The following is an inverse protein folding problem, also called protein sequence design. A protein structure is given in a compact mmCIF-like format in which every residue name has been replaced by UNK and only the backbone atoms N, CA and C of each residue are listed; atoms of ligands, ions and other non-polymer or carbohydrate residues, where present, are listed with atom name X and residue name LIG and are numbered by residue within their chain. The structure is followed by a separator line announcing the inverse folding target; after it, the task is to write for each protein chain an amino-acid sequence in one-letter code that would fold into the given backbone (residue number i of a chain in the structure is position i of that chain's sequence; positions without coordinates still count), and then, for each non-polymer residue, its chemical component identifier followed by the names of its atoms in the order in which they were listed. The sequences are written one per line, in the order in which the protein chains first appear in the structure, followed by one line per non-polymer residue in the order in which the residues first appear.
data_IF_707896486565
#
_entry.id   IF_707896486565
#
_cell.length_a   1.000
_cell.length_b   1.000
_cell.length_c   1.000
_cell.angle_alpha   90.00
_cell.angle_beta   90.00
_cell.angle_gamma   90.00
#
_symmetry.space_group_name_H-M   'P 1'
#
loop_
_entity.id
_entity.type
_entity.pdbx_description
1 polymer ?
#
# COMPACT_ATOMS: atom_id res chain seq x y z
N UNK A 1 -18.50 10.29 0.36
CA UNK A 1 -17.60 10.05 1.04
C UNK A 1 -16.43 9.71 1.20
N UNK A 2 -16.23 8.65 0.19
CA UNK A 2 -15.10 7.44 -0.47
C UNK A 2 -14.82 8.53 -1.56
N UNK A 3 -15.40 9.55 -2.17
CA UNK A 3 -14.52 10.57 -3.14
C UNK A 3 -13.91 11.19 -2.54
N UNK A 4 -14.33 11.95 -1.12
CA UNK A 4 -13.72 13.28 -0.62
C UNK A 4 -12.44 12.71 -0.21
N UNK A 5 -12.10 11.19 0.89
CA UNK A 5 -11.17 10.59 1.02
C UNK A 5 -10.60 10.30 0.31
N UNK A 6 -10.45 10.03 -1.22
CA UNK A 6 -10.10 9.38 -2.36
C UNK A 6 -9.64 11.11 -2.62
N UNK A 7 -9.88 12.17 -2.86
CA UNK A 7 -9.34 13.11 -2.99
C UNK A 7 -8.29 13.82 -2.03
N UNK A 8 -8.76 13.86 -0.93
CA UNK A 8 -7.69 14.53 0.08
C UNK A 8 -6.75 13.60 0.25
N UNK A 9 -6.49 12.29 0.18
CA UNK A 9 -5.58 11.38 0.71
C UNK A 9 -4.99 10.93 -0.71
N UNK A 10 -4.93 11.25 -1.88
CA UNK A 10 -4.66 10.25 -2.65
C UNK A 10 -2.95 10.67 -3.07
N UNK A 11 -2.91 12.39 -2.94
CA UNK A 11 -1.48 12.50 -3.39
C UNK A 11 -0.83 12.47 -2.27
N UNK A 12 -1.05 12.78 -0.96
CA UNK A 12 -0.13 12.19 0.48
C UNK A 12 0.16 11.01 0.68
N UNK A 13 -0.27 9.77 0.35
CA UNK A 13 -0.58 8.41 0.10
C UNK A 13 0.19 8.05 -0.91
N UNK A 14 0.23 8.62 -2.17
CA UNK A 14 0.94 8.28 -3.22
C UNK A 14 2.57 8.78 -2.86
N UNK A 15 2.48 10.14 -2.22
CA UNK A 15 3.65 10.43 -2.27
C UNK A 15 4.99 9.55 -0.93
N UNK A 16 3.91 9.35 0.08
CA UNK A 16 4.18 8.25 1.61
C UNK A 16 4.89 6.84 0.44
N UNK A 17 4.15 6.12 -0.75
CA UNK A 17 4.21 4.89 -1.38
C UNK A 17 5.47 5.17 -2.32
N UNK A 18 5.78 6.44 -2.48
CA UNK A 18 6.98 6.90 -3.12
C UNK A 18 8.20 7.08 -2.42
N UNK A 19 8.06 7.34 -1.28
CA UNK A 19 9.16 7.35 -0.09
C UNK A 19 9.65 6.05 0.22
N UNK A 20 8.45 4.79 0.19
CA UNK A 20 8.78 3.83 0.43
C UNK A 20 9.79 2.91 -0.68
N UNK A 21 9.19 3.14 -2.55
CA UNK A 21 9.56 2.30 -3.17
C UNK A 21 10.55 3.01 -3.93
N UNK A 22 10.69 4.03 -4.14
CA UNK A 22 11.66 5.00 -4.61
C UNK A 22 11.31 4.68 -6.17
N UNK A 23 9.78 4.51 -6.57
CA UNK A 23 9.33 4.35 -7.99
C UNK A 23 8.20 4.72 -8.09
N UNK A 24 8.16 5.88 -9.24
CA UNK A 24 6.75 6.16 -9.93
C UNK A 24 5.78 5.32 -9.57
N UNK A 25 6.00 4.33 -10.61
CA UNK A 25 4.68 3.50 -11.07
C UNK A 25 4.62 2.23 -9.95
N UNK A 26 5.61 1.87 -9.44
CA UNK A 26 5.08 1.33 -8.14
C UNK A 26 4.58 2.10 -7.17
N UNK A 27 4.89 2.93 -7.13
CA UNK A 27 4.35 4.22 -6.05
C UNK A 27 2.64 4.37 -5.83
N UNK A 28 2.54 4.54 -7.60
CA UNK A 28 1.17 4.37 -8.24
C UNK A 28 -0.25 3.01 -7.76
N UNK A 29 0.86 2.09 -8.42
CA UNK A 29 0.16 0.71 -7.74
C UNK A 29 -0.35 0.50 -6.55
N UNK A 30 0.81 0.82 -5.53
CA UNK A 30 0.68 0.68 -4.10
C UNK A 30 -0.50 1.38 -3.43
N UNK A 31 -0.19 3.02 -3.89
CA UNK A 31 -1.57 3.41 -3.70
C UNK A 31 -3.02 3.16 -4.30
N UNK A 32 -3.21 2.60 -5.38
CA UNK A 32 -4.49 1.83 -5.90
C UNK A 32 -4.65 0.82 -5.61
N UNK A 33 -3.79 0.10 -4.46
CA UNK A 33 -3.88 -1.23 -4.17
C UNK A 33 -4.25 -0.78 -2.52
N UNK A 34 -4.07 -0.06 -1.92
CA UNK A 34 -4.27 0.89 -0.78
C UNK A 34 -6.20 1.30 -0.79
N UNK A 35 -6.25 1.43 -1.61
CA UNK A 35 -7.63 2.34 -1.93
C UNK A 35 -8.52 1.44 -2.31
N UNK A 36 -8.19 0.17 -3.08
CA UNK A 36 -9.05 -0.72 -3.28
C UNK A 36 -9.84 -1.44 -2.22
N UNK A 37 -8.83 -1.81 -1.28
CA UNK A 37 -8.37 -2.62 0.32
C UNK A 37 -9.43 -1.61 1.05
N UNK A 38 -9.39 -0.10 0.96
CA UNK A 38 -10.23 0.24 1.70
C UNK A 38 -11.23 0.61 1.30
N UNK A 39 -11.70 0.31 0.04
CA UNK A 39 -13.28 0.31 -0.47
C UNK A 39 -13.85 -0.82 -0.45
N UNK A 40 -13.05 -2.28 -0.04
CA UNK A 40 -13.59 -3.49 0.06
C UNK A 40 -14.06 -3.56 1.49
N UNK A 41 -13.40 -2.33 2.03
CA UNK A 41 -13.61 -2.44 3.76
C UNK A 41 -14.63 -0.95 4.02
N UNK A 42 -15.51 -0.74 3.30
CA UNK A 42 -15.66 0.88 3.58
C UNK A 42 -16.91 1.07 4.91
N UNK A 43 -17.43 -0.08 5.39
CA UNK A 43 -18.38 -0.05 6.19
C UNK A 43 -17.63 0.77 7.65
N UNK A 44 -16.06 -0.18 7.79
CA UNK A 44 -15.00 0.09 8.63
C UNK A 44 -14.52 1.78 8.52
N UNK A 45 -14.69 2.20 7.32
CA UNK A 45 -13.65 3.56 7.17
C UNK A 45 -14.89 4.27 7.37
N UNK A 46 -15.72 4.03 7.13
CA UNK A 46 -17.27 5.00 7.49
C UNK A 46 -17.36 4.93 8.76
N UNK A 47 -17.08 4.23 9.67
CA UNK A 47 -16.59 4.20 11.24
C UNK A 47 -15.91 5.20 11.72
N UNK A 48 -14.85 5.42 10.71
CA UNK A 48 -13.71 6.36 11.45
C UNK A 48 -13.75 7.72 11.34
N UNK A 49 -13.05 8.10 12.15
CA UNK A 49 -12.96 9.67 11.80
C UNK A 49 -11.60 10.30 11.02
N UNK A 50 -11.46 11.11 10.36
CA UNK A 50 -10.37 11.30 9.35
C UNK A 50 -9.21 11.26 9.58
N UNK A 51 -9.01 11.40 10.86
CA UNK A 51 -7.51 11.06 11.20
C UNK A 51 -7.20 9.50 11.41
N UNK A 52 -8.66 8.60 12.11
CA UNK A 52 -7.90 7.05 11.74
C UNK A 52 -8.56 6.98 10.39
N UNK A 53 -8.71 7.55 9.45
CA UNK A 53 -8.78 7.03 8.22
C UNK A 53 -7.63 7.27 7.35
N UNK A 54 -7.01 8.01 7.59
CA UNK A 54 -5.56 8.26 7.24
C UNK A 54 -4.63 7.21 7.75
N UNK A 55 -4.60 7.45 9.15
CA UNK A 55 -3.90 5.83 9.67
C UNK A 55 -3.89 5.26 9.19
N UNK A 56 -5.08 4.50 8.92
CA UNK A 56 -5.64 3.40 8.39
C UNK A 56 -4.53 2.78 6.63
N UNK A 57 -5.01 3.91 6.10
CA UNK A 57 -4.13 4.24 4.69
C UNK A 57 -3.04 3.75 4.35
N UNK A 58 -2.54 4.70 5.32
CA UNK A 58 -0.38 4.42 5.62
C UNK A 58 -0.13 3.07 6.49
N UNK A 59 -0.85 2.90 7.49
CA UNK A 59 -0.27 1.49 8.04
C UNK A 59 -0.60 0.35 6.82
N UNK A 60 -1.46 0.77 6.10
CA UNK A 60 -1.96 -0.57 4.63
C UNK A 60 -0.77 -0.49 3.89
N UNK A 61 -0.21 0.39 3.27
CA UNK A 61 0.83 0.74 2.65
C UNK A 61 1.79 0.42 2.75
N UNK A 62 1.92 0.91 4.39
CA UNK A 62 3.18 0.03 4.66
C UNK A 62 3.69 -1.66 4.55
N UNK A 63 2.79 -2.36 5.41
CA UNK A 63 2.01 -3.32 5.50
C UNK A 63 2.28 -4.16 4.12
N UNK A 64 1.69 -3.75 3.14
CA UNK A 64 1.43 -3.94 1.88
C UNK A 64 2.77 -4.15 0.75
N UNK A 65 3.46 -2.75 1.28
CA UNK A 65 4.77 -3.01 1.03
C UNK A 65 6.00 -3.64 1.23
N UNK A 66 6.03 -3.85 2.73
CA UNK A 66 6.51 -4.93 3.38
C UNK A 66 6.53 -6.38 3.14
N UNK A 67 5.19 -7.09 2.64
CA UNK A 67 4.11 -7.86 2.79
C UNK A 67 5.32 -8.40 0.99
N UNK A 68 5.56 -7.11 -0.03
CA UNK A 68 5.88 -7.31 -1.10
C UNK A 68 7.52 -7.37 -1.26
N UNK A 69 8.26 -6.77 -0.37
CA UNK A 69 9.68 -7.13 0.11
C UNK A 69 10.11 -8.32 0.04
N UNK A 70 9.34 -9.06 1.36
CA UNK A 70 9.28 -10.20 2.00
C UNK A 70 9.36 -11.13 0.72
N UNK A 71 8.27 -10.96 -0.34
CA UNK A 71 7.94 -11.84 -1.04
C UNK A 71 9.06 -12.13 -2.17
N UNK A 72 9.80 -10.49 -2.35
CA UNK A 72 10.80 -10.45 -3.29
C UNK A 72 12.13 -11.03 -2.81
N UNK A 73 12.30 -10.85 -1.44
CA UNK A 73 13.53 -11.81 -0.95
C UNK A 73 13.53 -13.40 -1.33
N UNK A 74 12.32 -13.70 -0.61
CA UNK A 74 11.73 -15.21 -0.36
C UNK A 74 11.72 -16.09 -2.15
N UNK A 75 11.74 -14.91 -2.51
CA UNK A 75 11.62 -15.66 -4.55
C UNK A 75 13.18 -15.71 -4.64
N UNK A 76 13.69 -14.71 -4.50
CA UNK A 76 15.04 -14.35 -4.48
C UNK A 76 15.68 -15.95 -3.56
N UNK A 77 15.68 -16.44 -2.64
CA UNK A 77 16.26 -16.98 -1.78
C UNK A 77 16.37 -18.52 -2.81
N UNK A 78 14.79 -19.06 -2.76
CA UNK A 78 14.29 -19.94 -3.70
C UNK A 78 14.96 -19.94 -5.09
N UNK A 79 15.27 -18.87 -5.91
CA UNK A 79 15.90 -19.19 -6.97
C UNK A 79 17.00 -19.75 -6.92
N UNK A 80 18.15 -18.96 -5.77
CA UNK A 80 19.49 -19.24 -5.64
C UNK A 80 19.77 -20.49 -5.10
N UNK A 81 18.35 -21.52 -4.36
CA UNK A 81 18.69 -22.74 -3.80
C UNK A 81 18.66 -23.81 -5.23
N UNK A 82 17.50 -22.89 -6.40
CA UNK A 82 17.51 -24.07 -7.79
C UNK A 82 18.23 -24.17 -8.51
N UNK A 83 19.38 -22.99 -8.08
CA UNK A 83 20.67 -23.09 -9.46
C UNK A 83 21.56 -23.18 -9.08
N UNK A 84 22.20 -24.09 -8.84
CA UNK A 84 23.35 -25.43 -8.75
C UNK A 84 24.90 -24.72 -8.67
N UNK A 85 24.91 -23.51 -9.12
CA UNK A 85 26.45 -22.97 -9.25
C UNK A 85 26.01 -21.58 -8.40
#
# INVERSE_FOLDING_TARGET
MWELLYEEFWDKLEHFCYKLCRDDGRAEDLTQEVFLRALQNQALMESFAPGQCKAWLFAAARNLYCDQVRRAVKEESLLALLDPD
#
